data_IF_236777230705
#
_entry.id   IF_236777230705
#
_cell.length_a   1.000
_cell.length_b   1.000
_cell.length_c   1.000
_cell.angle_alpha   90.00
_cell.angle_beta   90.00
_cell.angle_gamma   90.00
#
_symmetry.space_group_name_H-M   'P 1'
#
loop_
_entity.id
_entity.type
_entity.pdbx_description
1 polymer ?
#
# COMPACT_ATOMS: atom_id res chain seq x y z
N UNK A 1 -9.10 24.95 12.25
CA UNK A 1 -7.69 25.05 12.41
C UNK A 1 -7.29 23.91 12.08
N UNK A 2 -8.04 23.01 12.52
CA UNK A 2 -7.40 21.25 11.67
C UNK A 2 -7.27 21.08 10.57
N UNK A 3 -8.05 21.69 9.42
CA UNK A 3 -8.03 22.03 7.78
C UNK A 3 -6.48 22.44 7.88
N UNK A 4 -6.37 23.75 8.21
CA UNK A 4 -5.12 24.59 8.21
C UNK A 4 -4.04 23.51 8.60
N UNK A 5 -3.98 22.74 9.34
CA UNK A 5 -3.01 21.82 10.01
C UNK A 5 -2.69 20.62 9.01
N UNK A 6 -3.81 20.21 8.64
CA UNK A 6 -3.65 18.82 7.64
C UNK A 6 -3.02 19.57 6.13
N UNK A 7 -3.60 21.05 5.66
CA UNK A 7 -3.06 21.72 4.70
C UNK A 7 -1.28 22.03 4.97
N UNK A 8 -1.09 22.28 5.83
CA UNK A 8 0.67 22.46 6.26
C UNK A 8 1.29 21.17 6.19
N UNK A 9 0.46 19.90 7.03
CA UNK A 9 1.01 18.69 6.87
C UNK A 9 1.04 18.21 4.96
N UNK A 10 0.69 18.82 4.63
CA UNK A 10 0.65 18.37 3.06
C UNK A 10 2.16 18.66 2.54
N UNK A 11 2.21 19.87 3.18
CA UNK A 11 3.09 20.94 2.43
C UNK A 11 4.46 20.07 3.28
N UNK A 12 4.52 19.56 4.35
CA UNK A 12 5.65 19.16 5.31
C UNK A 12 6.28 18.32 4.91
N UNK A 13 4.96 17.20 4.19
CA UNK A 13 5.45 15.82 4.17
C UNK A 13 6.15 15.70 2.47
N UNK A 14 5.60 16.69 1.56
CA UNK A 14 6.33 17.18 0.52
C UNK A 14 7.94 17.88 0.43
N UNK A 15 7.90 18.14 1.70
CA UNK A 15 9.13 19.37 1.95
C UNK A 15 9.85 17.87 2.42
N UNK A 16 9.74 17.27 3.39
CA UNK A 16 10.49 16.16 3.77
C UNK A 16 11.07 15.20 2.61
N UNK A 17 10.31 14.48 2.00
CA UNK A 17 10.61 13.99 0.17
C UNK A 17 11.54 15.02 -0.35
N UNK A 18 11.36 16.02 -0.31
CA UNK A 18 12.57 17.15 -0.89
C UNK A 18 13.98 17.41 -0.19
N UNK A 19 13.61 17.44 1.16
CA UNK A 19 15.15 17.17 1.77
C UNK A 19 15.70 16.14 2.01
N UNK A 20 15.08 14.98 1.87
CA UNK A 20 15.74 13.67 1.75
C UNK A 20 16.03 13.32 0.46
N UNK A 21 15.88 14.41 -0.45
CA UNK A 21 16.19 14.37 -2.28
C UNK A 21 17.30 13.92 -2.31
N UNK A 22 17.74 13.23 -3.34
CA UNK A 22 19.55 12.29 -3.47
C UNK A 22 19.81 13.42 -4.69
N UNK A 23 19.00 14.27 -5.37
CA UNK A 23 19.51 15.36 -6.39
C UNK A 23 18.01 16.34 -6.54
N UNK A 24 18.59 17.28 -5.68
CA UNK A 24 17.23 18.18 -5.75
C UNK A 24 16.96 18.99 -7.14
N UNK A 25 18.51 19.07 -8.27
CA UNK A 25 18.75 19.55 -9.14
C UNK A 25 17.57 19.17 -10.21
N UNK A 26 17.50 17.91 -10.26
CA UNK A 26 16.77 17.37 -11.35
C UNK A 26 15.65 17.10 -11.24
N UNK A 27 14.90 17.55 -9.69
CA UNK A 27 13.41 17.55 -9.68
C UNK A 27 12.49 18.10 -11.24
N UNK A 28 11.66 17.54 -11.28
CA UNK A 28 11.06 18.07 -12.70
C UNK A 28 9.78 18.71 -11.89
N UNK A 29 9.78 19.72 -11.18
CA UNK A 29 8.35 20.40 -10.43
C UNK A 29 7.44 20.82 -11.51
N UNK A 30 7.45 21.03 -12.23
CA UNK A 30 6.49 20.75 -13.55
C UNK A 30 5.67 19.27 -13.40
N UNK A 31 6.05 18.11 -13.45
CA UNK A 31 5.39 16.96 -13.22
C UNK A 31 4.77 17.06 -12.18
N UNK A 32 5.49 17.11 -10.77
CA UNK A 32 5.27 17.35 -9.50
C UNK A 32 4.14 18.02 -9.60
N UNK A 33 3.78 19.47 -9.93
CA UNK A 33 2.87 19.93 -9.81
C UNK A 33 1.73 19.49 -10.17
N UNK A 34 1.64 18.65 -11.64
CA UNK A 34 0.72 18.52 -12.35
C UNK A 34 0.02 16.96 -11.58
N UNK A 35 0.82 16.02 -11.03
CA UNK A 35 0.49 14.88 -9.89
C UNK A 35 0.03 15.48 -8.77
N UNK A 36 0.27 16.42 -8.14
CA UNK A 36 -0.05 17.07 -7.31
C UNK A 36 -1.63 17.61 -7.48
N UNK A 37 -1.80 18.40 -7.85
CA UNK A 37 -3.07 18.49 -8.95
C UNK A 37 -4.19 17.47 -9.17
N UNK A 38 -3.47 16.80 -9.63
CA UNK A 38 -4.28 15.16 -10.43
C UNK A 38 -4.77 14.22 -9.03
N UNK A 39 -3.87 14.75 -7.70
CA UNK A 39 -4.27 13.77 -6.53
C UNK A 39 -5.28 14.93 -5.52
N UNK A 40 -5.22 15.57 -5.87
CA UNK A 40 -6.55 16.63 -5.09
C UNK A 40 -7.66 16.43 -6.02
N UNK A 41 -7.37 16.66 -7.23
CA UNK A 41 -8.57 16.02 -7.80
C UNK A 41 -9.06 14.95 -7.72
N UNK A 42 -8.51 14.05 -7.80
CA UNK A 42 -9.07 12.52 -7.23
C UNK A 42 -9.63 12.66 -5.96
N UNK A 43 -8.81 13.22 -4.94
CA UNK A 43 -9.36 13.21 -3.38
C UNK A 43 -10.74 13.59 -3.48
N UNK A 44 -10.89 15.22 -3.85
CA UNK A 44 -11.98 15.89 -4.10
C UNK A 44 -12.85 15.19 -4.73
N UNK A 45 -12.74 14.28 -5.90
CA UNK A 45 -13.89 13.53 -6.68
C UNK A 45 -14.68 12.44 -6.32
N UNK A 46 -13.50 11.45 -5.31
CA UNK A 46 -14.07 10.45 -4.65
C UNK A 46 -14.68 10.49 -3.29
N UNK A 47 -14.18 11.61 -2.44
CA UNK A 47 -14.70 11.66 -1.28
C UNK A 47 -15.90 13.22 -1.08
N UNK A 48 -15.73 13.97 -1.67
CA UNK A 48 -16.91 15.33 -1.98
C UNK A 48 -17.87 15.22 -2.81
N UNK A 49 -17.40 14.58 -4.07
CA UNK A 49 -18.00 14.48 -5.58
C UNK A 49 -19.44 13.52 -4.97
N UNK A 50 -20.60 13.71 -6.18
CA UNK A 50 -21.39 12.81 -5.64
C UNK A 50 -21.05 12.07 -6.85
N UNK A 51 -21.29 11.77 -7.67
CA UNK A 51 -20.25 11.11 -8.81
C UNK A 51 -19.46 9.95 -8.45
N UNK A 52 -18.67 10.61 -7.89
CA UNK A 52 -16.73 9.97 -7.23
C UNK A 52 -17.46 9.03 -6.11
N UNK A 53 -18.40 9.30 -5.21
CA UNK A 53 -18.83 8.52 -4.25
C UNK A 53 -19.50 7.43 -5.01
N UNK A 54 -20.11 7.60 -5.49
CA UNK A 54 -20.97 6.29 -6.44
C UNK A 54 -20.13 5.52 -7.12
N UNK A 55 -19.54 5.93 -7.96
CA UNK A 55 -18.26 5.09 -8.30
C UNK A 55 -17.35 4.25 -7.32
N UNK A 56 -17.24 4.83 -6.31
CA UNK A 56 -16.33 3.88 -5.72
C UNK A 56 -17.49 3.10 -4.68
N UNK A 57 -18.37 3.52 -3.66
CA UNK A 57 -19.60 2.58 -3.66
C UNK A 57 -19.77 1.26 -4.00
N UNK A 58 -20.42 2.01 -5.30
CA UNK A 58 -21.04 0.61 -6.44
C UNK A 58 -19.62 -0.38 -6.56
N UNK A 59 -18.15 0.10 -6.56
CA UNK A 59 -17.65 -0.63 -6.76
C UNK A 59 -17.13 -1.39 -5.43
N UNK A 60 -16.97 -1.02 -4.14
CA UNK A 60 -16.78 -1.39 -2.72
C UNK A 60 -17.88 -2.21 -3.03
N UNK A 61 -19.63 -2.13 -3.31
CA UNK A 61 -20.19 -3.31 -3.16
C UNK A 61 -20.54 -4.17 -4.04
N UNK A 62 -19.82 -4.00 -5.34
CA UNK A 62 -18.97 -5.26 -6.30
C UNK A 62 -18.19 -6.22 -5.32
N UNK A 63 -17.61 -5.64 -4.88
CA UNK A 63 -16.07 -6.70 -4.41
C UNK A 63 -16.98 -7.33 -3.04
N UNK A 64 -17.63 -6.35 -2.11
CA UNK A 64 -18.05 -7.08 -1.29
C UNK A 64 -19.32 -8.45 -1.80
N UNK A 65 -19.65 -8.11 -2.74
CA UNK A 65 -20.59 -9.21 -3.27
C UNK A 65 -19.74 -10.58 -3.97
N UNK A 66 -18.46 -10.40 -4.27
CA UNK A 66 -17.65 -11.16 -4.62
C UNK A 66 -17.31 -11.67 -3.60
N UNK A 67 -16.98 -11.51 -2.58
CA UNK A 67 -16.41 -11.80 -1.34
C UNK A 67 -17.80 -12.52 -1.00
N UNK A 68 -19.17 -12.32 -1.10
CA UNK A 68 -19.97 -13.16 -0.53
C UNK A 68 -20.24 -15.03 -0.99
N UNK A 69 -19.74 -14.59 -2.48
CA UNK A 69 -19.50 -15.80 -2.62
C UNK A 69 -18.49 -16.47 -2.96
N UNK A 70 -17.32 -16.15 -2.58
CA UNK A 70 -16.21 -16.73 -1.67
C UNK A 70 -16.70 -17.30 -0.12
N UNK A 71 -16.99 -16.68 0.40
CA UNK A 71 -18.11 -17.25 1.66
C UNK A 71 -18.52 -18.52 1.59
N UNK A 72 -19.48 -18.55 0.39
CA UNK A 72 -20.48 -19.92 0.06
C UNK A 72 -19.10 -20.89 0.39
N UNK A 73 -18.14 -20.89 -0.91
CA UNK A 73 -17.17 -21.73 -1.22
C UNK A 73 -16.66 -22.30 0.58
N UNK A 74 -16.57 -21.18 1.10
CA UNK A 74 -15.79 -21.62 2.34
C UNK A 74 -16.71 -22.04 3.31
N UNK A 75 -17.83 -21.74 3.54
CA UNK A 75 -18.99 -22.39 4.40
C UNK A 75 -19.19 -23.99 3.88
N UNK A 76 -19.17 -23.98 2.79
CA UNK A 76 -18.94 -25.44 1.75
C UNK A 76 -17.98 -26.07 2.57
N UNK A 77 -16.77 -25.70 2.64
CA UNK A 77 -15.40 -26.93 2.88
C UNK A 77 -15.58 -26.40 4.61
N UNK A 78 -15.78 -25.59 5.02
CA UNK A 78 -15.20 -25.20 6.49
C UNK A 78 -16.93 -24.62 7.30
N UNK A 79 -17.87 -25.25 7.31
CA UNK A 79 -19.09 -24.69 7.65
C UNK A 79 -18.59 -24.27 9.45
N UNK A 80 -18.17 -24.85 10.18
CA UNK A 80 -17.95 -24.35 11.78
C UNK A 80 -17.23 -23.19 11.75
N UNK A 81 -16.78 -22.95 10.87
CA UNK A 81 -15.82 -21.44 10.59
C UNK A 81 -16.58 -20.27 10.68
N UNK A 82 -17.68 -20.41 9.50
CA UNK A 82 -18.76 -19.72 8.86
C UNK A 82 -20.03 -18.99 9.37
N UNK A 83 -20.24 -20.56 10.25
CA UNK A 83 -21.72 -20.78 10.90
C UNK A 83 -21.20 -20.20 12.47
N UNK A 84 -20.68 -19.07 12.61
CA UNK A 84 -20.21 -18.38 14.01
C UNK A 84 -20.80 -17.12 13.85
N UNK A 85 -21.39 -16.51 14.99
CA UNK A 85 -21.93 -15.01 15.24
C UNK A 85 -20.61 -14.00 15.10
N UNK A 86 -19.42 -14.29 15.15
CA UNK A 86 -18.10 -13.52 14.47
C UNK A 86 -17.09 -14.34 14.00
N UNK A 87 -16.77 -14.43 12.89
CA UNK A 87 -15.98 -15.18 12.53
C UNK A 87 -14.51 -14.62 12.34
N UNK A 88 -13.39 -15.51 12.22
CA UNK A 88 -11.80 -15.09 12.70
C UNK A 88 -11.54 -14.18 11.60
N UNK A 89 -10.68 -13.08 11.81
CA UNK A 89 -9.78 -12.54 10.18
C UNK A 89 -9.63 -13.09 9.22
N UNK A 90 -9.26 -14.54 9.38
CA UNK A 90 -8.53 -15.18 8.39
C UNK A 90 -9.43 -15.73 7.67
N UNK A 91 -10.94 -16.38 8.53
CA UNK A 91 -11.93 -16.46 7.82
C UNK A 91 -12.49 -15.49 7.28
N UNK A 92 -12.69 -14.38 7.40
CA UNK A 92 -13.70 -13.23 6.87
C UNK A 92 -12.85 -12.80 6.04
N UNK A 93 -11.44 -12.08 6.01
CA UNK A 93 -10.74 -11.48 5.04
C UNK A 93 -10.00 -12.06 4.21
N UNK A 94 -9.37 -13.11 4.57
CA UNK A 94 -8.03 -13.92 4.18
C UNK A 94 -8.79 -14.60 2.81
N UNK A 95 -9.46 -15.71 3.87
CA UNK A 95 -10.37 -16.86 2.58
C UNK A 95 -10.36 -16.66 1.04
N UNK A 96 -11.23 -14.88 1.27
CA UNK A 96 -12.02 -14.44 -0.23
C UNK A 96 -11.31 -14.31 -1.39
N UNK A 97 -9.44 -14.37 -0.74
CA UNK A 97 -8.81 -14.32 -1.74
C UNK A 97 -8.42 -14.98 -2.65
N UNK A 98 -8.76 -16.83 -2.23
CA UNK A 98 -8.87 -17.72 -2.54
C UNK A 98 -10.00 -17.74 -4.25
N UNK A 99 -11.21 -16.91 -4.22
CA UNK A 99 -11.84 -16.86 -4.78
C UNK A 99 -11.11 -15.23 -6.19
N UNK A 100 -11.00 -14.18 -5.24
CA UNK A 100 -10.51 -12.96 -5.95
C UNK A 100 -9.03 -12.78 -6.61
N UNK A 101 -8.06 -13.81 -6.27
CA UNK A 101 -6.53 -13.62 -7.24
C UNK A 101 -7.69 -14.46 -8.74
N UNK A 102 -8.15 -16.08 -8.24
CA UNK A 102 -8.26 -16.27 -9.84
C UNK A 102 -9.18 -15.73 -10.87
N UNK A 103 -10.33 -14.86 -10.04
CA UNK A 103 -10.75 -13.44 -10.68
C UNK A 103 -9.97 -12.88 -11.89
N UNK A 104 -9.25 -11.85 -11.23
CA UNK A 104 -8.17 -10.78 -10.99
C UNK A 104 -7.60 -12.17 -12.50
N UNK A 105 -6.51 -12.88 -12.56
CA UNK A 105 -5.77 -13.71 -13.18
C UNK A 105 -6.67 -14.29 -13.96
N UNK A 106 -7.93 -14.26 -14.28
CA UNK A 106 -8.77 -14.51 -15.59
C UNK A 106 -8.56 -13.77 -16.66
N UNK A 107 -9.35 -12.65 -15.75
CA UNK A 107 -9.13 -10.87 -16.95
C UNK A 107 -7.64 -11.07 -17.49
N UNK A 108 -6.63 -11.39 -16.66
CA UNK A 108 -5.20 -10.98 -17.13
C UNK A 108 -5.16 -12.30 -18.23
N UNK A 109 -5.65 -13.92 -18.16
CA UNK A 109 -5.83 -14.39 -18.71
C UNK A 109 -6.44 -13.81 -20.42
N UNK A 110 -7.70 -13.44 -20.57
CA UNK A 110 -8.37 -13.12 -21.41
C UNK A 110 -7.78 -11.34 -22.14
N UNK A 111 -6.56 -10.98 -21.64
CA UNK A 111 -5.97 -9.22 -21.60
C UNK A 111 -7.00 -8.55 -21.55
N UNK A 112 -7.96 -8.73 -20.23
CA UNK A 112 -8.51 -6.98 -20.51
C UNK A 112 -7.79 -6.80 -19.61
N UNK A 113 -7.17 -6.91 -18.15
CA UNK A 113 -6.64 -6.21 -17.37
C UNK A 113 -5.81 -5.81 -18.14
N UNK A 114 -4.71 -6.03 -18.69
CA UNK A 114 -3.51 -5.97 -19.31
C UNK A 114 -3.63 -4.71 -20.48
N UNK A 115 -5.01 -4.52 -21.24
CA UNK A 115 -5.34 -3.38 -21.93
C UNK A 115 -6.02 -2.14 -21.35
N UNK A 116 -6.37 -2.49 -19.91
CA UNK A 116 -7.03 -1.30 -18.80
C UNK A 116 -5.53 -0.83 -18.22
N UNK A 117 -4.89 -1.28 -18.23
CA UNK A 117 -3.61 -1.27 -17.26
C UNK A 117 -2.92 -0.19 -18.66
N UNK A 118 -2.74 -1.20 -19.65
CA UNK A 118 -1.84 0.27 -20.96
C UNK A 118 -2.90 1.08 -21.36
N UNK A 119 -4.09 1.31 -21.28
CA UNK A 119 -4.46 2.24 -21.68
C UNK A 119 -4.38 3.59 -20.36
N UNK A 120 -4.86 3.27 -19.27
CA UNK A 120 -4.40 3.77 -17.89
C UNK A 120 -3.15 4.61 -17.88
N UNK A 121 -2.15 3.92 -17.64
CA UNK A 121 -0.93 4.19 -18.05
C UNK A 121 -0.17 4.65 -18.81
N UNK A 122 -0.92 4.47 -20.22
CA UNK A 122 -0.56 5.64 -21.16
C UNK A 122 -1.07 7.00 -21.25
N UNK A 123 -2.11 6.80 -20.87
CA UNK A 123 -2.60 8.34 -20.25
C UNK A 123 -2.24 9.17 -19.18
N UNK A 124 -1.76 8.24 -18.07
CA UNK A 124 -1.02 9.02 -16.97
C UNK A 124 0.18 9.61 -17.04
N UNK A 125 0.82 9.06 -17.64
CA UNK A 125 2.20 9.37 -18.89
C UNK A 125 2.39 10.68 -19.49
N UNK A 126 1.34 10.45 -20.43
CA UNK A 126 1.19 11.66 -21.27
C UNK A 126 0.43 12.84 -20.56
N UNK A 127 -0.08 13.16 -19.82
CA UNK A 127 -0.75 13.94 -18.50
C UNK A 127 0.15 14.23 -18.11
N UNK A 128 1.35 13.44 -17.24
CA UNK A 128 1.88 13.94 -15.99
C UNK A 128 3.54 14.15 -16.67
N UNK A 129 3.97 13.69 -17.96
CA UNK A 129 4.79 13.64 -18.39
C UNK A 129 6.01 12.97 -17.75
N UNK A 130 5.50 11.68 -17.09
CA UNK A 130 6.71 10.63 -16.53
C UNK A 130 7.15 9.65 -17.48
N UNK A 131 7.82 9.35 -17.41
CA UNK A 131 8.34 7.93 -18.36
C UNK A 131 7.07 6.51 -18.06
N UNK A 132 7.23 6.23 -19.41
CA UNK A 132 6.38 5.47 -19.68
C UNK A 132 6.14 4.53 -18.93
N UNK A 133 7.20 3.29 -18.74
CA UNK A 133 7.28 2.34 -18.32
C UNK A 133 6.58 2.79 -16.68
N UNK A 134 7.34 3.70 -15.98
CA UNK A 134 6.38 4.08 -14.50
C UNK A 134 5.34 4.31 -14.06
N UNK A 135 5.13 4.93 -15.15
CA UNK A 135 3.63 5.03 -15.40
C UNK A 135 2.89 3.86 -15.63
N UNK A 136 2.90 3.42 -16.34
CA UNK A 136 2.72 1.98 -16.63
C UNK A 136 2.83 1.36 -15.02
N UNK A 137 4.07 0.56 -14.64
CA UNK A 137 4.10 -0.26 -13.55
C UNK A 137 3.52 0.35 -12.54
N UNK A 138 3.06 1.43 -12.22
CA UNK A 138 2.57 2.37 -11.06
C UNK A 138 0.63 1.75 -11.17
N UNK A 139 0.28 1.78 -12.61
CA UNK A 139 -1.04 1.18 -12.58
C UNK A 139 -0.58 -0.68 -12.61
N UNK A 140 0.22 -0.88 -13.00
CA UNK A 140 0.70 -2.40 -12.89
C UNK A 140 0.34 -2.97 -11.88
N UNK A 141 1.16 -2.32 -10.17
CA UNK A 141 0.68 -2.54 -9.33
C UNK A 141 -0.59 -2.41 -8.58
N UNK A 142 -1.47 -1.88 -9.07
CA UNK A 142 -2.35 -1.31 -8.86
C UNK A 142 -3.34 -2.75 -8.47
N UNK A 143 -2.91 -3.20 -9.41
CA UNK A 143 -3.58 -4.64 -9.80
C UNK A 143 -3.14 -5.96 -9.75
N UNK A 144 -2.14 -5.70 -9.85
CA UNK A 144 -1.36 -7.06 -9.50
C UNK A 144 -0.65 -7.35 -8.30
N UNK A 145 -0.17 -5.62 -7.78
CA UNK A 145 0.66 -6.00 -6.64
C UNK A 145 1.81 -5.80 -6.59
N UNK A 146 2.80 -5.63 -5.82
CA UNK A 146 4.24 -5.64 -5.53
C UNK A 146 5.06 -6.54 -6.10
N UNK A 147 4.56 -7.07 -5.83
CA UNK A 147 5.57 -9.02 -6.01
C UNK A 147 5.13 -9.04 -7.54
N UNK A 148 4.35 -9.35 -7.79
CA UNK A 148 3.70 -9.99 -9.02
C UNK A 148 3.92 -8.72 -9.87
N UNK A 149 3.86 -7.79 -10.39
CA UNK A 149 4.25 -6.66 -10.54
C UNK A 149 5.88 -6.48 -10.84
N UNK A 150 6.06 -6.60 -10.04
CA UNK A 150 7.96 -6.78 -10.13
C UNK A 150 8.46 -8.17 -11.11
N UNK A 151 7.48 -9.44 -10.95
CA UNK A 151 7.73 -10.52 -11.50
C UNK A 151 7.54 -10.49 -12.99
N UNK A 152 6.51 -9.56 -13.76
CA UNK A 152 5.82 -9.29 -14.71
C UNK A 152 6.59 -8.79 -15.59
N UNK A 153 6.86 -7.75 -14.96
CA UNK A 153 8.15 -6.77 -15.71
C UNK A 153 9.44 -7.06 -15.47
N UNK A 154 9.86 -8.53 -14.89
CA UNK A 154 11.35 -8.95 -15.02
C UNK A 154 12.29 -8.67 -16.33
N UNK A 155 11.80 -8.72 -17.31
CA UNK A 155 12.68 -8.26 -18.21
C UNK A 155 13.28 -6.98 -18.58
N UNK A 156 11.91 -6.02 -18.44
CA UNK A 156 12.10 -4.48 -18.59
C UNK A 156 13.09 -4.59 -16.76
N UNK A 157 12.83 -4.90 -16.10
CA UNK A 157 13.81 -4.53 -14.80
C UNK A 157 15.31 -5.13 -15.04
N UNK A 158 15.92 -5.97 -16.15
CA UNK A 158 16.64 -6.77 -16.37
C UNK A 158 17.65 -5.73 -17.17
N UNK A 159 17.02 -5.12 -18.06
CA UNK A 159 17.57 -3.33 -18.73
C UNK A 159 17.71 -2.35 -17.93
N UNK A 160 17.29 -2.07 -16.99
CA UNK A 160 17.34 -0.65 -16.42
C UNK A 160 18.24 -0.67 -15.51
N UNK A 161 18.84 0.46 -15.49
CA UNK A 161 20.34 0.71 -14.74
C UNK A 161 19.94 0.75 -13.24
N UNK A 162 20.83 0.69 -11.70
CA UNK A 162 20.38 0.53 -10.77
C UNK A 162 19.66 1.81 -10.25
N UNK A 163 20.14 2.92 -10.48
CA UNK A 163 19.31 3.58 -9.98
C UNK A 163 17.00 3.67 -10.38
N UNK A 164 17.10 3.52 -11.81
CA UNK A 164 15.70 3.53 -11.76
C UNK A 164 15.12 1.92 -11.39
N UNK A 165 16.26 1.02 -11.30
CA UNK A 165 15.17 0.03 -10.27
C UNK A 165 14.84 0.23 -8.66
N UNK A 166 15.76 0.98 -8.24
CA UNK A 166 15.46 1.89 -7.05
C UNK A 166 14.46 2.60 -7.62
N UNK A 167 14.13 3.29 -7.92
CA UNK A 167 12.85 4.64 -8.31
C UNK A 167 11.71 3.19 -7.95
N UNK A 168 11.65 2.04 -9.03
CA UNK A 168 11.01 1.01 -9.19
C UNK A 168 10.26 0.11 -7.37
N UNK A 169 11.65 0.07 -6.90
CA UNK A 169 11.49 -0.54 -5.88
C UNK A 169 10.35 0.28 -4.71
N UNK A 170 11.11 1.60 -4.67
CA UNK A 170 10.33 2.82 -3.97
C UNK A 170 8.90 2.89 -3.81
N UNK A 171 8.65 3.08 -5.17
CA UNK A 171 7.21 2.55 -5.81
C UNK A 171 6.54 1.32 -5.01
N UNK A 172 7.19 0.20 -5.56
CA UNK A 172 6.57 -1.04 -5.24
C UNK A 172 6.12 -0.85 -3.49
N UNK A 173 6.96 0.31 -2.46
CA UNK A 173 7.10 0.03 -0.85
C UNK A 173 5.27 0.50 -0.59
N UNK A 174 4.90 0.88 -1.40
CA UNK A 174 2.71 1.46 -1.39
C UNK A 174 1.80 0.97 -1.99
N UNK A 175 1.83 -0.17 -2.97
CA UNK A 175 1.20 -0.64 -3.75
C UNK A 175 0.38 -1.57 -2.73
N UNK A 176 -0.92 -1.71 -3.70
CA UNK A 176 -1.76 -2.83 -2.91
C UNK A 176 -2.31 -3.50 -3.83
N UNK A 177 -2.16 -4.81 -3.76
CA UNK A 177 -2.64 -5.57 -4.97
C UNK A 177 -4.45 -5.62 -4.60
N UNK A 178 -4.69 -5.65 -5.98
CA UNK A 178 -6.17 -5.70 -6.28
C UNK A 178 -7.07 -6.96 -5.70
N UNK A 179 -6.34 -8.27 -5.88
CA UNK A 179 -6.74 -9.41 -5.16
C UNK A 179 -6.90 -8.98 -3.34
N UNK A 180 -6.40 -8.29 -2.88
CA UNK A 180 -6.10 -8.39 -1.03
C UNK A 180 -7.61 -6.99 -1.31
N UNK A 181 -7.57 -6.20 -2.03
CA UNK A 181 -8.56 -5.17 -1.31
C UNK A 181 -10.13 -6.09 -0.73
N UNK A 182 -10.39 -7.00 -1.41
CA UNK A 182 -11.44 -7.64 -1.15
C UNK A 182 -11.47 -8.26 0.55
N UNK A 183 -10.17 -8.33 0.72
CA UNK A 183 -10.08 -8.48 2.50
C UNK A 183 -9.73 -7.17 3.44
N UNK A 184 -9.74 -6.15 2.75
CA UNK A 184 -10.10 -4.54 3.41
C UNK A 184 -11.00 -4.42 3.65
N UNK A 185 -12.20 -4.62 2.49
CA UNK A 185 -13.27 -4.07 2.56
C UNK A 185 -13.99 -4.75 3.54
N UNK A 186 -14.04 -5.56 3.93
CA UNK A 186 -14.47 -6.32 5.17
C UNK A 186 -14.31 -6.21 6.77
N UNK A 187 -12.82 -5.13 6.59
CA UNK A 187 -12.11 -4.65 8.24
C UNK A 187 -12.43 -3.32 8.55
N UNK A 188 -12.63 -2.99 6.99
CA UNK A 188 -12.22 -1.22 6.71
C UNK A 188 -13.21 -0.51 5.98
N UNK A 189 -13.80 0.76 5.44
CA UNK A 189 -15.09 1.18 4.96
C UNK A 189 -14.61 1.22 3.69
N UNK A 190 -14.75 0.74 2.63
CA UNK A 190 -14.66 -0.29 1.35
C UNK A 190 -14.69 1.24 0.49
N UNK A 191 -15.32 2.11 0.70
CA UNK A 191 -14.96 3.33 -0.24
C UNK A 191 -13.71 4.16 -0.12
N UNK A 192 -12.84 4.05 1.03
CA UNK A 192 -11.79 5.04 1.55
C UNK A 192 -10.88 3.86 1.05
N UNK A 193 -11.02 2.11 0.98
CA UNK A 193 -10.42 1.39 0.44
C UNK A 193 -10.19 2.05 -1.10
N UNK A 194 -10.96 1.93 -1.90
CA UNK A 194 -10.54 2.15 -3.15
C UNK A 194 -10.62 3.42 -3.45
N UNK A 195 -10.65 4.56 -2.78
CA UNK A 195 -10.16 5.67 -2.89
C UNK A 195 -8.64 6.31 -2.74
N UNK A 196 -8.46 5.43 -2.00
CA UNK A 196 -6.58 4.88 -1.33
C UNK A 196 -5.91 4.60 -2.38
N UNK A 197 -6.41 3.64 -3.47
CA UNK A 197 -5.50 3.04 -4.26
C UNK A 197 -4.74 4.10 -5.02
N UNK A 198 -5.70 4.56 -6.36
CA UNK A 198 -5.35 5.68 -7.53
C UNK A 198 -4.30 6.71 -6.59
N UNK A 199 -5.04 7.37 -5.38
CA UNK A 199 -4.46 8.26 -4.67
C UNK A 199 -2.58 7.25 -4.34
N UNK A 200 -2.22 6.60 -3.97
CA UNK A 200 -1.09 5.66 -3.36
C UNK A 200 -0.36 5.80 -4.66
N UNK A 201 -0.98 5.15 -5.73
CA UNK A 201 0.00 5.12 -7.04
C UNK A 201 0.97 6.64 -7.66
N UNK A 202 -0.38 7.69 -7.49
CA UNK A 202 0.25 8.64 -7.86
C UNK A 202 1.12 9.86 -7.03
N UNK A 203 1.03 9.25 -5.61
CA UNK A 203 1.88 9.81 -4.27
C UNK A 203 3.03 9.05 -4.56
N UNK A 204 3.42 7.53 -5.03
CA UNK A 204 3.95 6.79 -5.18
C UNK A 204 4.82 7.47 -6.76
N UNK A 205 4.39 7.95 -6.94
CA UNK A 205 4.82 8.53 -8.70
C UNK A 205 5.73 10.01 -8.17
N UNK A 206 4.71 10.77 -7.00
CA UNK A 206 5.47 12.01 -6.66
C UNK A 206 6.28 11.46 -5.49
N UNK A 207 6.65 10.88 -4.61
CA UNK A 207 7.63 10.75 -3.63
C UNK A 207 8.51 10.10 -3.90
N UNK A 208 8.75 9.18 -5.35
CA UNK A 208 9.63 8.45 -5.93
C UNK A 208 10.57 9.88 -6.95
N UNK A 209 10.14 10.06 -7.34
CA UNK A 209 10.32 11.48 -8.35
C UNK A 209 11.09 12.42 -7.31
N UNK A 210 10.36 13.00 -6.42
CA UNK A 210 11.14 13.76 -5.08
C UNK A 210 12.50 13.52 -4.86
N UNK A 211 12.45 12.26 -4.02
CA UNK A 211 13.36 11.09 -3.85
C UNK A 211 14.64 10.49 -4.11
N UNK A 212 14.55 10.29 -5.34
CA UNK A 212 15.52 9.94 -6.59
C UNK A 212 15.02 10.52 -7.99
N UNK A 213 14.86 11.80 -8.23
CA UNK A 213 14.75 12.31 -9.69
C UNK A 213 15.37 11.34 -10.93
N UNK A 214 15.17 10.40 -11.56
CA UNK A 214 15.38 9.68 -12.63
C UNK A 214 15.15 10.68 -14.32
N UNK A 215 15.77 10.85 -14.98
CA UNK A 215 15.33 11.31 -16.56
C UNK A 215 15.76 10.04 -17.47
N UNK A 216 14.83 9.94 -18.38
CA UNK A 216 14.92 8.77 -19.42
C UNK A 216 15.00 9.28 -20.42
N UNK A 217 15.59 8.89 -21.29
CA UNK A 217 15.95 8.99 -22.78
C UNK A 217 14.94 8.50 -23.18
N UNK A 218 14.21 9.36 -24.27
CA UNK A 218 13.29 8.88 -25.23
C UNK A 218 13.17 7.27 -25.95
N UNK A 219 14.57 7.12 -26.61
CA UNK A 219 14.99 6.38 -26.73
C UNK A 219 14.59 4.82 -25.72
N UNK A 220 15.00 5.16 -24.30
CA UNK A 220 15.20 4.04 -23.46
C UNK A 220 13.57 3.84 -22.86
N UNK A 221 12.62 5.14 -23.23
CA UNK A 221 11.38 4.82 -22.96
C UNK A 221 10.12 3.80 -23.63
N UNK A 222 10.79 2.79 -23.25
CA UNK A 222 10.25 1.53 -24.16
C UNK A 222 9.68 0.67 -23.01
N UNK A 223 7.94 0.04 -23.64
CA UNK A 223 7.69 -0.71 -22.62
C UNK A 223 8.13 -2.59 -23.08
N UNK A 224 8.95 -2.68 -22.65
CA UNK A 224 9.13 -4.62 -22.93
C UNK A 224 8.07 -5.65 -22.96
N UNK A 225 7.54 -5.13 -21.64
CA UNK A 225 6.28 -6.55 -21.33
C UNK A 225 4.95 -6.24 -22.18
N UNK A 226 4.76 -5.03 -22.88
CA UNK A 226 3.54 -4.94 -23.65
C UNK A 226 4.15 -5.56 -24.77
N UNK A 227 5.31 -5.91 -25.12
CA UNK A 227 5.75 -6.40 -26.69
C UNK A 227 5.67 -7.82 -26.71
N UNK A 228 6.08 -8.51 -25.59
CA UNK A 228 6.51 -10.24 -25.32
C UNK A 228 5.11 -11.19 -25.22
N UNK A 229 3.63 -10.15 -25.53
CA UNK A 229 2.60 -11.30 -25.28
C UNK A 229 2.50 -12.42 -27.01
N UNK A 230 3.64 -13.08 -27.22
CA UNK A 230 4.02 -14.26 -28.02
C UNK A 230 4.29 -15.23 -26.99
N UNK A 231 4.18 -15.31 -25.85
CA UNK A 231 4.41 -16.71 -25.06
C UNK A 231 3.65 -17.21 -25.02
N UNK A 232 3.83 -18.71 -25.60
CA UNK A 232 2.53 -19.76 -25.97
C UNK A 232 1.38 -19.44 -24.68
N UNK A 233 0.30 -19.51 -24.66
CA UNK A 233 -0.40 -19.04 -23.20
C UNK A 233 -0.80 -20.62 -22.69
N UNK A 234 -0.62 -21.27 -22.06
CA UNK A 234 -0.81 -22.26 -20.84
C UNK A 234 -2.28 -22.79 -21.57
N UNK A 235 -3.08 -23.92 -21.26
CA UNK A 235 -4.35 -23.96 -21.16
C UNK A 235 -4.56 -23.86 -20.28
N UNK A 236 -5.86 -22.93 -20.31
CA UNK A 236 -6.97 -22.16 -19.61
C UNK A 236 -7.17 -23.25 -18.04
N UNK A 237 -7.51 -24.02 -18.03
CA UNK A 237 -7.91 -24.87 -17.28
C UNK A 237 -6.48 -25.04 -15.73
N UNK A 238 -4.98 -25.44 -16.67
CA UNK A 238 -3.84 -25.67 -16.09
C UNK A 238 -3.83 -24.33 -15.79
N UNK A 239 -3.72 -23.19 -16.05
CA UNK A 239 -3.58 -21.31 -15.77
C UNK A 239 -4.11 -21.20 -14.49
N UNK A 240 -5.88 -21.69 -14.84
CA UNK A 240 -6.74 -21.59 -13.19
C UNK A 240 -6.11 -22.37 -12.27
N UNK A 241 -5.84 -23.43 -12.04
CA UNK A 241 -5.36 -24.63 -11.36
C UNK A 241 -3.79 -23.68 -10.43
N UNK A 242 -2.95 -23.35 -11.53
CA UNK A 242 -1.99 -22.73 -10.91
C UNK A 242 -2.36 -21.39 -10.15
N UNK A 243 -2.96 -20.48 -10.96
CA UNK A 243 -4.12 -19.11 -10.03
C UNK A 243 -4.68 -19.47 -8.72
N UNK A 244 -4.65 -21.03 -8.08
CA UNK A 244 -6.12 -21.25 -7.10
C UNK A 244 -4.73 -21.92 -6.23
N UNK A 245 -3.63 -22.20 -6.74
CA UNK A 245 -2.41 -23.12 -5.84
C UNK A 245 -1.99 -21.97 -5.54
N UNK A 246 -1.74 -20.48 -6.18
CA UNK A 246 -0.89 -19.33 -5.86
C UNK A 246 -1.74 -18.53 -5.07
N UNK A 247 -2.99 -18.31 -4.67
CA UNK A 247 -4.14 -17.53 -3.98
C UNK A 247 -4.16 -18.52 -2.48
N UNK A 248 -3.71 -19.50 -2.84
CA UNK A 248 -3.52 -20.56 -1.15
C UNK A 248 -2.24 -20.12 -0.59
N UNK A 249 -1.31 -20.11 -1.44
CA UNK A 249 0.14 -19.91 -1.11
C UNK A 249 0.17 -18.49 -0.61
N UNK A 250 -0.42 -17.28 -1.20
CA UNK A 250 -0.46 -16.05 -0.61
C UNK A 250 -1.31 -16.00 0.55
N UNK A 251 -2.55 -16.51 0.75
CA UNK A 251 -2.74 -16.41 2.18
C UNK A 251 -2.69 -17.14 3.14
N UNK A 252 -1.89 -18.50 3.16
CA UNK A 252 -0.55 -19.21 4.10
C UNK A 252 0.88 -18.15 4.25
N UNK A 253 0.78 -17.33 2.90
CA UNK A 253 2.00 -16.13 3.36
C UNK A 253 1.88 -14.89 4.27
N UNK A 254 0.22 -14.69 3.87
CA UNK A 254 0.00 -13.87 4.53
C UNK A 254 -0.84 -14.08 6.76
N UNK A 255 -1.41 -15.15 6.46
CA UNK A 255 -1.32 -15.80 8.12
C UNK A 255 0.26 -15.77 8.43
N UNK A 256 0.99 -16.80 7.85
CA UNK A 256 2.40 -16.76 8.63
C UNK A 256 2.87 -15.31 9.17
N UNK A 257 2.44 -14.53 8.28
CA UNK A 257 3.60 -12.89 8.54
C UNK A 257 2.53 -12.33 9.73
N UNK A 258 1.43 -12.70 9.37
CA UNK A 258 0.85 -11.99 10.90
C UNK A 258 1.11 -12.38 11.96
N UNK A 259 0.76 -14.11 12.16
CA UNK A 259 1.00 -14.38 13.45
C UNK A 259 2.10 -14.54 13.88
N UNK A 260 3.79 -14.48 13.08
CA UNK A 260 5.43 -14.23 12.82
C UNK A 260 4.95 -12.63 13.62
N UNK A 261 4.99 -11.86 12.80
CA UNK A 261 5.01 -10.26 13.51
C UNK A 261 4.33 -9.56 14.66
N UNK A 262 3.10 -10.18 14.86
CA UNK A 262 2.63 -9.95 15.87
C UNK A 262 3.03 -10.97 17.22
N UNK A 263 3.54 -11.87 17.22
CA UNK A 263 4.52 -12.52 17.76
C UNK A 263 5.20 -12.01 18.45
N UNK A 264 6.42 -11.88 17.48
CA UNK A 264 7.76 -10.59 17.86
C UNK A 264 7.35 -9.07 18.23
N UNK A 265 6.23 -8.68 17.90
CA UNK A 265 6.11 -7.62 18.38
C UNK A 265 5.61 -7.26 19.94
N UNK A 266 4.64 -8.67 20.37
CA UNK A 266 4.60 -8.70 21.55
C UNK A 266 5.78 -9.53 22.47
N UNK A 267 6.57 -9.72 21.64
CA UNK A 267 7.99 -10.23 22.29
C UNK A 267 9.05 -9.30 22.83
N UNK A 268 8.96 -8.07 21.17
CA UNK A 268 9.75 -7.06 21.38
C UNK A 268 8.80 -6.11 23.00
N UNK A 269 7.97 -5.91 22.71
CA UNK A 269 7.30 -5.02 23.60
C UNK A 269 6.99 -5.59 25.40
N UNK A 270 7.34 -6.43 25.57
CA UNK A 270 7.77 -7.59 26.56
C UNK A 270 8.92 -7.24 27.60
N UNK A 271 10.09 -7.17 25.85
CA UNK A 271 11.37 -7.11 26.49
C UNK A 271 11.58 -5.53 26.74
N UNK A 272 10.86 -4.60 25.93
CA UNK A 272 11.29 -2.94 25.95
C UNK A 272 10.26 -3.06 27.46
N UNK A 273 9.09 -3.47 27.88
CA UNK A 273 8.65 -2.84 28.96
C UNK A 273 9.14 -3.39 30.59
N UNK A 274 10.00 -4.81 30.30
CA UNK A 274 11.42 -5.16 31.17
C UNK A 274 12.15 -4.34 31.54
N UNK A 275 12.86 -3.63 30.36
CA UNK A 275 13.94 -2.31 30.90
C UNK A 275 13.18 -0.62 31.01
N UNK A 276 11.98 -0.65 30.62
CA UNK A 276 11.60 0.48 30.68
C UNK A 276 11.11 0.61 32.46
N UNK A 277 10.49 -0.27 32.55
CA UNK A 277 10.26 -0.99 33.89
C UNK A 277 11.06 -0.98 35.57
N UNK A 278 12.33 -1.19 34.51
CA UNK A 278 13.58 -1.36 35.56
C UNK A 278 14.20 0.01 35.70
N UNK A 279 14.33 0.60 34.82
CA UNK A 279 14.81 1.90 34.29
C UNK A 279 13.82 3.17 35.60
N UNK A 280 12.70 3.09 35.20
CA UNK A 280 11.31 3.75 36.09
C UNK A 280 11.93 2.99 37.58
N UNK A 281 11.53 2.09 37.62
CA UNK A 281 11.96 1.74 39.26
C UNK A 281 13.04 2.53 39.67
N UNK A 282 14.43 2.51 39.27
CA UNK A 282 15.58 3.41 39.83
C UNK A 282 15.30 4.91 39.46
N UNK A 283 14.59 5.88 39.12
CA UNK A 283 14.20 7.00 38.33
C UNK A 283 13.03 7.42 40.01
N UNK A 284 12.37 6.10 40.08
CA UNK A 284 11.01 6.29 40.98
C UNK A 284 9.36 6.65 40.45
N UNK A 285 9.98 6.42 39.31
CA UNK A 285 8.33 6.68 38.13
C UNK A 285 7.86 5.32 38.22
N UNK A 286 6.50 5.68 38.37
CA UNK A 286 5.38 4.29 38.32
C UNK A 286 4.85 4.35 36.56
N UNK A 287 5.60 3.05 36.12
CA UNK A 287 5.27 2.80 34.68
C UNK A 287 6.20 2.12 33.96
N UNK A 288 5.69 1.50 32.67
CA UNK A 288 6.37 0.98 31.60
C UNK A 288 5.96 1.72 30.43
N UNK A 289 7.23 1.87 29.07
CA UNK A 289 7.04 1.59 28.16
C UNK A 289 6.74 0.91 27.14
N UNK A 290 5.59 0.71 26.31
CA UNK A 290 6.08 -0.46 25.10
C UNK A 290 6.58 0.16 23.90
N UNK A 291 7.01 -0.49 23.24
CA UNK A 291 7.30 -0.30 21.92
C UNK A 291 6.26 0.28 20.84
N UNK A 292 4.91 0.07 21.02
CA UNK A 292 4.22 1.43 20.23
C UNK A 292 3.63 2.57 20.95
N UNK A 293 4.00 2.39 22.04
CA UNK A 293 4.13 3.89 22.45
C UNK A 293 5.81 4.72 22.63
N UNK A 294 6.57 4.25 22.26
CA UNK A 294 7.83 4.74 21.96
C UNK A 294 7.98 5.18 20.71
N UNK A 295 7.23 4.13 19.76
CA UNK A 295 7.20 4.42 18.41
C UNK A 295 6.30 5.68 17.49
N UNK A 296 5.23 5.27 18.39
CA UNK A 296 4.55 6.75 18.77
C UNK A 296 4.42 7.90 19.19
N UNK A 297 5.62 7.96 20.00
CA UNK A 297 6.10 9.70 19.72
C UNK A 297 6.73 10.01 18.77
N UNK A 298 7.61 9.04 17.83
CA UNK A 298 7.94 9.30 16.59
C UNK A 298 7.07 10.21 15.39
N UNK A 299 6.18 9.05 15.42
CA UNK A 299 4.68 9.35 14.50
C UNK A 299 4.13 10.40 14.54
N UNK A 300 4.12 10.82 16.36
CA UNK A 300 2.78 11.53 16.44
C UNK A 300 3.06 13.32 16.19
N UNK A 301 3.98 14.04 15.43
CA UNK A 301 4.10 14.80 15.17
C UNK A 301 3.52 14.46 13.68
N UNK A 302 3.62 13.70 12.85
CA UNK A 302 2.82 13.54 11.44
C UNK A 302 1.57 13.16 12.13
N UNK A 303 0.86 12.81 12.84
CA UNK A 303 -0.53 12.31 12.62
C UNK A 303 -1.08 13.81 13.23
N UNK A 304 -0.50 14.81 13.75
CA UNK A 304 -0.64 16.05 14.29
C UNK A 304 -1.00 16.92 13.00
N UNK A 305 0.09 16.67 12.32
CA UNK A 305 0.36 17.41 10.77
C UNK A 305 -1.36 16.86 9.63
N UNK A 306 -1.58 15.21 10.34
CA UNK A 306 -3.30 15.39 9.69
C UNK A 306 -4.13 16.10 10.07
N UNK A 307 -3.97 16.76 10.69
CA UNK A 307 -5.38 17.62 11.21
C UNK A 307 -6.23 16.88 12.57
N UNK A 308 -5.90 15.98 13.13
CA UNK A 308 -6.51 15.21 14.39
C UNK A 308 -5.70 16.15 15.28
N UNK A 309 -7.50 15.69 16.08
CA UNK A 309 -7.29 16.69 17.49
C UNK A 309 -6.55 15.83 18.52
N UNK A 310 -5.49 16.28 19.70
CA UNK A 310 -4.68 15.36 20.25
C UNK A 310 -4.67 14.12 20.87
N UNK A 311 -5.42 14.34 21.21
CA UNK A 311 -6.18 12.89 21.58
C UNK A 311 -6.23 11.82 20.73
N UNK A 312 -7.36 11.88 19.53
CA UNK A 312 -6.65 11.50 18.51
C UNK A 312 -5.52 11.18 17.61
N UNK A 313 -4.90 12.31 17.57
CA UNK A 313 -3.71 12.15 17.13
C UNK A 313 -2.81 11.30 17.33
N UNK A 314 -2.67 10.96 19.01
CA UNK A 314 -2.11 9.82 19.69
C UNK A 314 -2.21 8.78 20.02
N UNK A 315 -4.13 8.34 19.09
CA UNK A 315 -4.22 6.75 18.80
C UNK A 315 -3.45 6.78 17.37
N UNK A 316 -3.87 7.48 16.77
CA UNK A 316 -3.03 7.28 15.40
C UNK A 316 -1.61 6.80 14.99
N UNK A 317 -0.70 7.74 15.75
CA UNK A 317 0.24 7.70 15.77
C UNK A 317 0.71 6.35 16.46
N UNK A 318 0.33 5.89 17.41
CA UNK A 318 0.74 4.06 17.83
C UNK A 318 0.22 3.29 16.89
N UNK A 319 -1.06 3.75 16.00
CA UNK A 319 -1.51 2.87 15.05
C UNK A 319 -0.57 2.80 13.72
N UNK A 320 -0.60 4.17 13.20
CA UNK A 320 1.30 4.66 12.31
C UNK A 320 2.54 3.37 12.86
N UNK A 321 2.71 3.78 13.73
CA UNK A 321 3.90 2.98 14.49
C UNK A 321 4.05 1.51 13.97
N UNK A 322 2.91 1.14 14.89
CA UNK A 322 2.30 -0.23 14.85
C UNK A 322 2.42 -1.18 13.74
N UNK A 323 1.27 -0.04 12.33
CA UNK A 323 1.65 -0.98 10.68
C UNK A 323 2.98 -0.77 10.06
N UNK A 324 3.86 -0.20 10.71
CA UNK A 324 5.52 -0.03 9.94
C UNK A 324 6.27 -1.27 10.76
N UNK A 325 6.05 -1.46 12.07
CA UNK A 325 6.41 -2.85 12.31
C UNK A 325 5.94 -4.55 12.07
N UNK A 326 4.85 -3.97 12.15
CA UNK A 326 3.76 -5.00 11.97
C UNK A 326 3.48 -5.38 10.32
N UNK A 327 1.67 -4.72 9.92
CA UNK A 327 1.75 -4.69 9.12
C UNK A 327 0.10 -3.93 9.07
N UNK A 328 -0.51 -3.67 8.28
CA UNK A 328 -1.55 -2.78 7.76
C UNK A 328 -3.13 -3.86 8.16
N UNK A 329 -3.14 -5.47 8.22
CA UNK A 329 -4.21 -6.24 8.37
C UNK A 329 -4.24 -6.38 10.25
N UNK A 330 -3.02 -6.53 10.76
CA UNK A 330 -3.13 -6.02 11.98
C UNK A 330 -3.82 -5.04 12.45
N UNK A 331 -3.33 -3.88 12.32
CA UNK A 331 -3.85 -2.56 12.69
C UNK A 331 -5.55 -2.28 12.46
N UNK A 332 -5.47 -3.13 10.94
CA UNK A 332 -7.05 -2.86 10.79
C UNK A 332 -8.09 -4.08 11.26
N UNK A 333 -7.64 -5.18 11.57
CA UNK A 333 -8.53 -6.44 12.42
C UNK A 333 -8.42 -5.73 13.85
N UNK A 334 -7.37 -4.72 14.53
CA UNK A 334 -7.82 -4.02 15.64
C UNK A 334 -8.92 -2.88 15.71
N UNK A 335 -9.17 -2.21 14.79
CA UNK A 335 -9.51 -1.02 14.58
C UNK A 335 -10.89 -1.21 14.00
N UNK A 336 -11.00 -2.43 13.29
CA UNK A 336 -12.26 -2.84 12.43
C UNK A 336 -13.44 -2.98 13.65
N UNK A 337 -13.49 -3.02 14.93
CA UNK A 337 -14.66 -3.43 16.08
C UNK A 337 -15.07 -1.56 16.12
N UNK A 338 -14.24 -0.72 16.17
CA UNK A 338 -14.35 0.63 16.53
C UNK A 338 -15.21 1.63 15.78
N UNK A 339 -14.26 1.52 14.15
CA UNK A 339 -13.59 2.18 13.15
C UNK A 339 -15.27 3.12 13.18
N UNK A 340 -16.55 2.51 13.28
CA UNK A 340 -17.43 3.16 12.97
C UNK A 340 -17.94 4.29 14.12
N UNK A 341 -17.02 4.25 15.26
CA UNK A 341 -17.35 5.21 16.41
C UNK A 341 -16.45 6.55 16.10
N UNK A 342 -15.16 6.71 14.93
CA UNK A 342 -14.33 7.79 14.94
C UNK A 342 -14.66 8.50 13.54
N UNK A 343 -14.60 9.63 14.39
CA UNK A 343 -14.96 10.92 13.55
C UNK A 343 -14.56 10.68 11.79
N UNK A 344 -15.27 11.66 11.18
CA UNK A 344 -15.43 11.01 9.49
C UNK A 344 -13.88 11.55 8.91
N UNK A 345 -13.13 12.04 9.57
CA UNK A 345 -11.88 12.89 9.63
C UNK A 345 -11.06 11.71 10.02
N UNK A 346 -11.42 11.53 11.03
CA UNK A 346 -10.20 10.27 11.80
C UNK A 346 -10.31 9.24 10.81
N UNK A 347 -11.41 8.84 10.54
CA UNK A 347 -11.51 7.02 10.01
C UNK A 347 -10.79 7.43 8.67
N UNK A 348 -11.17 8.44 7.88
CA UNK A 348 -11.04 8.77 6.55
C UNK A 348 -9.34 8.78 6.43
N UNK A 349 -8.42 9.67 7.71
CA UNK A 349 -7.10 9.42 7.43
C UNK A 349 -6.45 8.27 7.96
N UNK A 350 -7.24 7.69 8.83
CA UNK A 350 -6.44 6.14 9.54
C UNK A 350 -6.54 4.80 8.54
N UNK A 351 -8.10 4.96 7.76
CA UNK A 351 -8.28 3.79 6.81
C UNK A 351 -7.42 4.38 5.41
N UNK A 352 -7.42 5.53 5.34
CA UNK A 352 -6.46 5.69 3.69
C UNK A 352 -5.04 5.60 4.00
N UNK A 353 -4.46 5.95 5.46
CA UNK A 353 -3.05 5.63 5.84
C UNK A 353 -2.47 3.93 6.03
N UNK A 354 -3.38 3.17 5.99
CA UNK A 354 -3.54 1.98 6.19
C UNK A 354 -3.27 1.41 4.96
N UNK A 355 -3.87 1.77 3.45
CA UNK A 355 -4.07 1.22 2.68
C UNK A 355 -2.74 1.42 1.77
N UNK A 356 -1.43 0.55 2.49
CA UNK A 356 -0.18 0.89 1.72
C UNK A 356 0.65 0.06 2.30
N UNK A 357 1.41 -0.82 1.66
CA UNK A 357 2.31 -2.25 1.97
C UNK A 357 3.42 -1.63 2.94
N UNK A 358 3.22 0.06 3.09
CA UNK A 358 4.96 0.64 3.86
C UNK A 358 5.40 -0.22 5.44
N UNK A 359 5.66 -1.38 5.02
CA UNK A 359 6.13 -1.82 6.72
C UNK A 359 7.84 -2.76 6.37
N UNK A 360 8.01 -3.27 7.56
CA UNK A 360 9.17 -3.93 7.34
C UNK A 360 9.07 -5.71 6.79
N UNK A 361 8.05 -6.03 6.67
CA UNK A 361 8.19 -7.34 6.08
C UNK A 361 8.31 -6.82 4.00
N UNK A 362 7.36 -6.17 3.82
CA UNK A 362 7.72 -5.67 2.47
C UNK A 362 8.60 -5.30 1.82
N UNK A 363 9.81 -4.69 2.87
CA UNK A 363 10.69 -4.68 2.00
C UNK A 363 11.80 -5.82 1.95
N UNK A 364 11.46 -7.00 2.61
CA UNK A 364 12.08 -7.81 2.41
C UNK A 364 10.96 -8.58 1.38
N UNK A 365 10.26 -8.91 1.01
CA UNK A 365 9.40 -8.99 0.00
C UNK A 365 9.85 -8.56 -1.62
N UNK A 366 10.18 -7.38 -1.40
CA UNK A 366 10.55 -6.25 -2.83
C UNK A 366 11.98 -7.20 -3.05
N UNK A 367 12.77 -7.08 -2.06
CA UNK A 367 14.30 -7.60 -2.27
C UNK A 367 14.53 -9.02 -2.49
N UNK A 368 13.76 -9.77 -2.12
CA UNK A 368 14.08 -10.75 -2.24
C UNK A 368 13.46 -11.63 -3.70
N UNK A 369 12.38 -10.68 -4.01
CA UNK A 369 12.11 -10.75 -5.57
C UNK A 369 12.49 -9.72 -6.60
N UNK A 370 13.26 -9.03 -6.06
CA UNK A 370 14.46 -8.23 -7.34
C UNK A 370 15.77 -9.52 -7.08
N UNK A 371 16.10 -9.97 -5.81
CA UNK A 371 16.82 -11.23 -6.39
C UNK A 371 17.35 -12.12 -7.12
N UNK A 372 16.03 -12.23 -7.23
CA UNK A 372 15.40 -13.28 -8.16
C UNK A 372 15.40 -12.82 -9.81
N UNK A 373 15.45 -11.70 -9.94
CA UNK A 373 15.39 -10.87 -11.53
C UNK A 373 16.28 -10.53 -11.81
N UNK A 374 16.78 -9.11 -11.43
CA UNK A 374 18.25 -8.48 -11.57
C UNK A 374 19.19 -9.11 -11.03
N UNK A 375 20.62 -8.84 -11.59
CA UNK A 375 21.82 -9.06 -11.08
C UNK A 375 22.24 -8.55 -10.07
N UNK A 376 22.92 -9.48 -9.41
CA UNK A 376 23.69 -9.10 -7.97
C UNK A 376 23.92 -7.80 -7.52
N UNK A 377 24.25 -7.16 -8.05
CA UNK A 377 25.18 -5.96 -8.35
C UNK A 377 23.82 -4.60 -8.13
N UNK A 378 23.10 -5.16 -8.94
CA UNK A 378 21.91 -3.86 -8.77
C UNK A 378 20.68 -4.37 -7.70
N UNK A 379 21.01 -5.58 -7.34
CA UNK A 379 19.91 -5.78 -6.22
C UNK A 379 20.73 -5.62 -4.64
N UNK A 380 21.86 -6.30 -4.83
CA UNK A 380 23.47 -5.27 -3.70
C UNK A 380 22.88 -4.03 -3.90
N UNK A 381 23.24 -3.47 -4.90
CA UNK A 381 22.50 -1.53 -4.72
C UNK A 381 21.49 -1.47 -4.14
N UNK A 382 20.06 -2.06 -4.34
CA UNK A 382 18.73 -1.30 -3.79
C UNK A 382 18.67 -1.77 -2.33
N UNK A 383 19.14 -2.85 -1.85
CA UNK A 383 19.44 -2.89 -0.37
C UNK A 383 20.16 -2.35 0.35
N UNK A 384 20.56 -1.32 -0.02
CA UNK A 384 21.94 -0.40 0.69
C UNK A 384 20.82 0.74 0.52
N UNK A 385 19.97 1.06 -0.24
CA UNK A 385 18.87 1.90 0.35
C UNK A 385 17.27 1.51 1.16
N UNK A 386 17.45 0.35 1.53
CA UNK A 386 16.40 -0.08 2.40
C UNK A 386 16.00 1.49 3.05
N UNK A 387 16.36 1.94 4.09
CA UNK A 387 16.05 3.32 4.99
C UNK A 387 15.11 3.95 3.52
N UNK A 388 15.81 4.36 2.36
CA UNK A 388 14.88 5.71 1.31
C UNK A 388 13.47 4.82 0.85
N UNK A 389 13.50 3.23 1.18
CA UNK A 389 12.14 2.60 0.42
C UNK A 389 11.39 2.42 1.72
N UNK A 390 11.89 2.60 2.80
CA UNK A 390 10.68 2.77 3.97
C UNK A 390 10.11 4.16 4.08
N UNK A 391 11.22 5.18 3.92
CA UNK A 391 10.81 6.32 4.00
C UNK A 391 9.67 6.91 2.76
N UNK A 392 10.32 6.26 1.72
CA UNK A 392 8.97 6.05 0.56
C UNK A 392 7.64 6.26 0.72
N UNK A 393 7.71 4.60 1.48
CA UNK A 393 6.52 4.35 1.29
C UNK A 393 5.65 4.75 2.80
N UNK A 394 6.39 5.33 3.78
CA UNK A 394 5.49 6.01 4.84
C UNK A 394 5.11 7.43 3.80
N UNK A 395 5.92 8.43 3.13
CA UNK A 395 5.40 9.50 3.07
C UNK A 395 4.10 9.02 1.88
N UNK A 396 4.52 7.95 1.12
CA UNK A 396 2.97 7.95 0.15
C UNK A 396 1.74 7.27 1.14
N UNK A 397 2.23 6.71 2.49
CA UNK A 397 0.98 6.84 3.07
C UNK A 397 0.64 7.68 3.59
N UNK A 398 1.68 9.02 4.52
CA UNK A 398 1.19 10.21 4.90
C UNK A 398 0.48 11.00 4.21
N UNK A 399 0.68 11.33 2.40
CA UNK A 399 0.33 12.26 1.57
C UNK A 399 -1.09 11.81 1.15
N UNK A 400 -0.86 10.55 1.17
CA UNK A 400 -2.55 9.69 0.52
C UNK A 400 -3.81 10.53 2.00
N UNK A 401 -3.59 10.05 3.23
CA UNK A 401 -3.78 10.45 4.35
C UNK A 401 -4.11 11.80 4.42
N UNK A 402 -3.01 12.78 4.36
CA UNK A 402 -3.61 14.35 3.65
C UNK A 402 -4.07 14.62 2.63
N UNK A 403 -3.93 13.98 1.25
CA UNK A 403 -4.86 14.67 0.27
C UNK A 403 -6.52 14.48 0.45
N UNK A 404 -6.75 12.92 0.94
CA UNK A 404 -7.92 11.99 1.28
C UNK A 404 -8.54 13.03 2.70
N UNK A 405 -7.78 13.50 3.91
CA UNK A 405 -7.99 14.53 4.81
C UNK A 405 -8.64 15.79 4.48
N UNK A 406 -7.99 15.83 3.33
CA UNK A 406 -8.29 17.67 3.01
C UNK A 406 -9.97 17.65 2.68
N UNK A 407 -10.75 16.56 2.50
CA UNK A 407 -12.18 16.46 1.89
C UNK A 407 -12.94 15.90 3.33
N UNK A 408 -12.62 15.03 3.65
CA UNK A 408 -13.36 14.63 5.04
C UNK A 408 -13.46 14.73 6.36
N UNK A 409 -14.16 16.24 6.17
CA UNK A 409 -14.59 16.55 7.53
C UNK A 409 -16.24 16.20 7.92
#
# INVERSE_FOLDING_TARGET
>A
MFLLINIIGLIVFLGIAVLFSRDRKNIQWQSIGILVVLNLFLAWFFIYFDWGQKAVRGAANGIAWVVQSAHAGTGFAFASLTNVKMMDMAVAALFPILLIVPLFDILMYFNILPKIIGGIGWLLAKVTRQPKFESFFGIEMMFLGNTEALAVSSEQLKRMNEMRVLTIAMMSMSSVSGAIVGAYVQMVPGELVLTAIPLNIVNAIIVSCLLKPVSVEEKEDIIYSLKNNEVERQPFFSFLGDSVLAAGKLVLIIIAFVISFVALADLFDRFINLITGLIAGWIGIKGSFGLNQILGVFMYPFALLLGLPYDEAWLVAQQMAKKIVTNEFVVMGEISKDIASYTPHHRAVITTFLISFANFSTIGMIIGTLKGIVDKKTSDFVSKYVPMMLLSGILVSLLTAAFVGLFAW
#
